data_IF_979926620154
#
_entry.id   IF_979926620154
#
_cell.length_a   1.000
_cell.length_b   1.000
_cell.length_c   1.000
_cell.angle_alpha   90.00
_cell.angle_beta   90.00
_cell.angle_gamma   90.00
#
_symmetry.space_group_name_H-M   'P 1'
#
loop_
_entity.id
_entity.type
_entity.pdbx_description
1 polymer ?
#
# COMPACT_ATOMS: atom_id res chain seq x y z
N UNK A 1 35.15 4.69 15.80
CA UNK A 1 35.59 4.27 14.47
C UNK A 1 33.79 4.01 13.57
N UNK A 2 32.79 3.56 14.08
CA UNK A 2 31.65 3.25 13.33
C UNK A 2 31.27 4.34 13.20
N UNK A 3 30.95 5.37 13.70
CA UNK A 3 30.17 6.74 13.53
C UNK A 3 31.10 7.32 12.31
N UNK A 4 32.26 7.60 12.49
CA UNK A 4 33.16 8.06 11.50
C UNK A 4 33.26 7.18 10.22
N UNK A 5 32.97 5.97 9.90
CA UNK A 5 32.44 5.43 8.73
C UNK A 5 31.49 5.48 8.41
N UNK A 6 30.30 5.58 8.84
CA UNK A 6 29.14 5.62 8.44
C UNK A 6 28.73 7.35 8.47
N UNK A 7 29.37 7.95 8.71
CA UNK A 7 29.46 9.71 8.04
C UNK A 7 30.11 9.73 7.14
N UNK A 8 31.27 9.24 6.78
CA UNK A 8 32.06 9.28 5.52
C UNK A 8 30.95 8.56 3.84
N UNK A 9 30.50 7.53 4.96
CA UNK A 9 29.59 7.23 4.00
C UNK A 9 28.69 7.97 3.15
N UNK A 10 27.47 8.97 4.12
CA UNK A 10 26.51 9.12 3.83
C UNK A 10 27.63 10.76 3.34
N UNK A 11 28.50 11.19 3.36
CA UNK A 11 29.15 12.59 3.07
C UNK A 11 29.44 11.96 1.71
N UNK A 12 29.88 10.63 1.22
CA UNK A 12 30.69 10.44 0.18
C UNK A 12 29.49 10.48 -1.04
N UNK A 13 28.25 10.45 -0.41
CA UNK A 13 26.42 10.17 -1.27
C UNK A 13 26.23 11.69 -1.68
N UNK A 14 26.65 12.45 -0.28
CA UNK A 14 25.99 13.51 -0.50
C UNK A 14 26.60 14.11 -1.37
N UNK A 15 28.13 13.77 -1.40
CA UNK A 15 28.58 14.92 -2.68
C UNK A 15 28.35 14.32 -3.86
N UNK A 16 28.25 12.86 -4.04
CA UNK A 16 28.49 12.67 -5.43
C UNK A 16 26.94 12.55 -5.99
N UNK A 17 25.61 13.18 -4.98
CA UNK A 17 24.69 13.78 -5.21
C UNK A 17 24.78 15.10 -5.62
N UNK A 18 26.33 16.01 -5.24
CA UNK A 18 26.23 17.20 -5.97
C UNK A 18 26.90 17.38 -7.47
N UNK A 19 27.84 16.44 -7.37
CA UNK A 19 28.50 15.92 -9.29
C UNK A 19 27.09 15.56 -9.91
N UNK A 20 25.97 14.79 -9.47
CA UNK A 20 24.61 14.76 -10.18
C UNK A 20 24.46 15.78 -10.97
N UNK A 21 23.98 16.80 -9.68
CA UNK A 21 23.07 18.10 -9.75
C UNK A 21 23.96 18.82 -10.65
N UNK A 22 25.20 18.59 -10.73
CA UNK A 22 25.91 19.33 -12.25
C UNK A 22 26.04 18.69 -13.14
N UNK A 23 25.72 17.33 -13.34
CA UNK A 23 25.29 16.90 -14.82
C UNK A 23 24.55 17.29 -15.04
N UNK A 24 22.76 16.77 -14.62
CA UNK A 24 21.67 17.01 -14.29
C UNK A 24 20.70 18.55 -13.56
N UNK A 25 21.20 19.42 -14.37
CA UNK A 25 20.36 20.64 -13.40
C UNK A 25 19.31 20.84 -13.34
N UNK A 26 18.61 20.17 -12.87
CA UNK A 26 17.04 20.19 -12.87
C UNK A 26 16.43 21.19 -11.44
N UNK A 27 15.52 22.04 -11.58
CA UNK A 27 15.34 23.16 -11.06
C UNK A 27 14.77 22.24 -9.48
N UNK A 28 15.74 21.67 -8.74
CA UNK A 28 15.71 20.64 -7.64
C UNK A 28 17.14 20.52 -6.44
N UNK A 29 17.40 20.86 -5.24
CA UNK A 29 18.05 21.30 -4.86
C UNK A 29 19.58 19.60 -4.77
N UNK A 30 20.49 19.99 -4.34
CA UNK A 30 21.46 18.87 -4.49
C UNK A 30 21.06 17.75 -3.37
N UNK A 31 20.79 17.99 -2.42
CA UNK A 31 20.26 17.30 -1.65
C UNK A 31 18.94 16.36 -1.39
N UNK A 32 18.46 16.64 -2.38
CA UNK A 32 17.33 15.52 -3.35
C UNK A 32 18.12 14.36 -4.37
N UNK A 33 19.03 14.64 -5.04
CA UNK A 33 20.06 13.78 -5.55
C UNK A 33 20.65 12.60 -4.74
N UNK A 34 21.21 13.53 -3.47
CA UNK A 34 21.68 12.56 -2.57
C UNK A 34 20.86 11.97 -2.05
N UNK A 35 19.49 11.86 -1.86
CA UNK A 35 18.63 11.26 -1.09
C UNK A 35 18.16 10.03 -2.36
N UNK A 36 17.72 10.34 -3.58
CA UNK A 36 17.55 8.96 -4.59
C UNK A 36 18.90 8.28 -5.05
N UNK A 37 19.92 8.87 -4.23
CA UNK A 37 21.30 8.16 -4.54
C UNK A 37 21.47 7.30 -3.81
N UNK A 38 21.15 7.69 -2.36
CA UNK A 38 21.16 6.54 -1.58
C UNK A 38 19.88 5.77 -1.51
N UNK A 39 18.86 6.11 -1.90
CA UNK A 39 17.65 5.27 -2.20
C UNK A 39 17.65 4.13 -2.88
N UNK A 40 18.36 4.39 -4.13
CA UNK A 40 18.84 3.18 -5.03
C UNK A 40 19.98 2.38 -4.46
N UNK A 41 20.87 2.79 -3.75
CA UNK A 41 21.91 2.03 -3.31
C UNK A 41 21.17 1.27 -2.10
N UNK A 42 20.57 1.85 -1.33
CA UNK A 42 20.20 0.64 -0.32
C UNK A 42 19.10 -0.57 -1.18
N UNK A 43 18.17 0.29 -2.10
CA UNK A 43 17.34 -1.05 -2.79
C UNK A 43 18.17 -1.96 -3.03
N UNK A 44 19.16 -1.87 -3.89
CA UNK A 44 20.41 -2.59 -4.93
C UNK A 44 20.79 -3.40 -3.82
N UNK A 45 21.10 -3.49 -3.00
CA UNK A 45 21.03 -4.05 -1.36
C UNK A 45 23.07 -3.86 -1.59
N UNK A 46 23.70 -3.06 -2.10
CA UNK A 46 25.21 -2.53 -2.45
C UNK A 46 25.38 -2.29 -1.17
N UNK A 47 24.72 -1.34 -0.78
CA UNK A 47 24.79 -0.17 0.67
C UNK A 47 23.99 -1.07 1.51
N UNK A 48 24.25 -1.98 2.58
CA UNK A 48 23.02 -2.53 3.86
C UNK A 48 22.71 -1.44 4.56
N UNK A 49 21.51 -0.84 5.64
CA UNK A 49 21.31 -0.20 5.86
C UNK A 49 21.80 -0.15 7.31
N UNK A 50 22.42 -0.98 7.80
CA UNK A 50 23.52 -1.02 9.19
C UNK A 50 24.29 -0.41 9.23
N UNK A 51 25.16 -0.17 7.88
CA UNK A 51 25.94 1.01 7.84
C UNK A 51 25.70 2.23 7.72
N UNK A 52 24.85 2.97 7.84
CA UNK A 52 24.22 3.92 7.91
C UNK A 52 23.43 4.87 8.92
N UNK A 53 22.61 3.60 9.35
CA UNK A 53 21.58 3.87 9.98
C UNK A 53 21.83 4.63 11.60
N UNK A 54 23.00 3.96 12.66
CA UNK A 54 23.58 4.86 13.18
C UNK A 54 23.46 6.56 13.26
N UNK A 55 24.32 6.77 12.66
CA UNK A 55 24.98 8.08 12.41
C UNK A 55 23.73 9.26 11.55
N UNK A 56 22.98 7.97 10.70
CA UNK A 56 22.28 8.85 9.94
C UNK A 56 21.02 9.65 11.34
N UNK A 57 20.38 8.68 12.24
CA UNK A 57 19.87 8.81 13.29
C UNK A 57 20.13 9.79 13.82
N UNK A 58 21.67 10.09 14.39
CA UNK A 58 22.36 10.84 15.56
C UNK A 58 22.33 11.96 14.27
N UNK A 59 22.67 12.18 13.25
CA UNK A 59 22.36 13.69 11.87
C UNK A 59 21.02 14.18 11.99
N UNK A 60 20.25 13.33 12.22
CA UNK A 60 18.77 13.69 12.24
C UNK A 60 18.46 14.24 13.74
N UNK A 61 18.88 14.17 14.81
CA UNK A 61 18.78 14.14 16.20
C UNK A 61 19.41 15.51 16.52
N UNK A 62 20.49 15.89 16.39
CA UNK A 62 21.47 17.22 15.59
C UNK A 62 20.74 18.16 14.63
N UNK A 63 19.93 17.92 14.35
CA UNK A 63 18.90 18.36 12.95
C UNK A 63 18.67 19.92 13.43
N UNK A 64 17.84 19.89 14.47
CA UNK A 64 17.30 21.21 14.88
C UNK A 64 18.63 22.09 15.06
N UNK A 65 19.44 21.87 15.92
CA UNK A 65 20.58 22.63 16.42
C UNK A 65 21.32 23.72 15.26
N UNK A 66 21.21 22.36 14.22
CA UNK A 66 21.73 23.00 12.61
C UNK A 66 20.51 24.05 12.03
N UNK A 67 19.68 24.26 12.71
CA UNK A 67 18.93 25.32 12.15
C UNK A 67 19.15 26.76 12.93
N UNK A 68 19.64 26.61 14.16
CA UNK A 68 19.49 27.69 14.92
C UNK A 68 20.71 28.91 13.88
N UNK A 69 21.73 28.74 13.00
CA UNK A 69 22.18 30.10 12.82
C UNK A 69 20.92 30.19 11.08
N UNK A 70 20.41 29.58 11.05
CA UNK A 70 19.13 30.09 9.94
C UNK A 70 18.47 30.72 10.72
N UNK A 71 17.66 30.64 11.14
CA UNK A 71 17.04 31.17 12.27
C UNK A 71 17.18 32.62 12.73
N UNK A 72 18.74 32.68 13.12
CA UNK A 72 19.21 33.84 13.37
C UNK A 72 19.46 35.05 12.04
N UNK A 73 19.71 34.64 11.19
CA UNK A 73 19.88 35.08 9.83
C UNK A 73 18.71 35.41 9.25
N UNK A 74 17.31 34.66 10.15
CA UNK A 74 16.18 35.73 9.81
C UNK A 74 16.03 37.08 10.67
N UNK A 75 16.61 36.78 11.53
CA UNK A 75 16.40 38.48 12.37
C UNK A 75 17.09 39.55 11.74
N UNK A 76 18.46 39.50 10.54
CA UNK A 76 18.57 40.45 9.94
C UNK A 76 17.29 40.98 8.76
N UNK A 77 16.80 40.12 8.94
CA UNK A 77 15.69 40.45 7.41
C UNK A 77 14.43 40.84 8.59
N UNK A 78 14.62 41.13 9.60
CA UNK A 78 13.29 41.33 10.51
C UNK A 78 12.44 42.89 10.14
N UNK A 79 12.84 43.35 9.63
CA UNK A 79 12.19 44.91 9.55
C UNK A 79 11.64 44.45 7.99
N UNK A 80 11.57 43.46 7.16
CA UNK A 80 11.21 43.28 5.98
C UNK A 80 9.69 42.29 6.25
N UNK A 81 9.96 41.21 7.33
CA UNK A 81 9.17 40.57 7.71
C UNK A 81 7.64 40.92 8.60
N UNK A 82 8.24 41.94 9.57
CA UNK A 82 7.36 42.07 10.82
C UNK A 82 6.45 43.14 10.56
N UNK A 83 6.30 43.52 9.42
CA UNK A 83 4.77 43.88 8.86
C UNK A 83 3.69 42.90 8.98
N UNK A 84 4.38 41.52 8.21
CA UNK A 84 3.66 40.52 7.42
C UNK A 84 3.58 39.42 7.97
N UNK A 85 4.15 39.32 9.57
CA UNK A 85 4.25 37.71 9.99
C UNK A 85 3.41 37.32 10.00
N UNK A 86 2.07 37.77 10.27
CA UNK A 86 0.84 37.20 10.14
C UNK A 86 0.41 36.63 9.28
N UNK A 87 0.68 37.40 7.86
CA UNK A 87 0.61 36.32 6.66
C UNK A 87 1.25 35.25 6.59
N UNK A 88 2.55 35.22 6.89
CA UNK A 88 3.66 34.07 6.76
C UNK A 88 3.22 33.12 7.68
N UNK A 89 2.64 33.87 8.75
CA UNK A 89 2.19 32.14 9.75
C UNK A 89 1.07 31.41 9.36
N UNK A 90 0.14 32.34 8.89
CA UNK A 90 -1.07 31.59 8.08
C UNK A 90 -0.89 30.95 7.02
N UNK A 91 0.53 31.26 6.40
CA UNK A 91 0.79 30.77 4.55
C UNK A 91 1.18 29.49 5.28
N UNK A 92 1.96 29.49 6.26
CA UNK A 92 2.91 28.11 6.69
C UNK A 92 1.65 26.94 7.03
N UNK A 93 1.19 27.29 8.01
CA UNK A 93 0.37 27.02 8.57
C UNK A 93 -0.80 26.22 7.84
N UNK A 94 -1.31 26.60 7.05
CA UNK A 94 -2.86 26.29 5.91
C UNK A 94 -1.92 25.69 4.83
N UNK A 95 -0.90 25.75 4.29
CA UNK A 95 -0.26 25.24 2.84
C UNK A 95 0.43 23.87 3.85
N UNK A 96 1.28 23.37 5.20
CA UNK A 96 1.35 22.23 5.63
C UNK A 96 -0.16 21.27 5.96
N UNK A 97 -0.92 21.90 6.22
CA UNK A 97 -2.25 21.20 7.03
C UNK A 97 -2.50 21.04 5.23
N UNK A 98 -2.71 21.71 4.69
CA UNK A 98 -2.97 21.04 2.88
C UNK A 98 -2.48 20.00 2.81
N UNK A 99 -0.78 20.56 2.21
CA UNK A 99 -0.37 19.21 1.85
C UNK A 99 -0.26 17.57 2.40
N UNK A 100 -0.23 18.25 3.74
CA UNK A 100 -0.50 16.83 5.07
C UNK A 100 -1.61 15.93 4.57
N UNK A 101 -2.79 16.87 4.10
CA UNK A 101 -4.31 16.52 4.05
C UNK A 101 -3.95 15.58 2.57
N UNK A 102 -3.69 16.13 1.80
CA UNK A 102 -4.08 16.17 0.26
C UNK A 102 -2.98 14.61 -0.01
N UNK A 103 -1.79 14.75 0.38
CA UNK A 103 -1.10 13.80 0.48
C UNK A 103 -1.66 12.24 1.29
N UNK A 104 -2.18 12.44 2.27
CA UNK A 104 -2.68 11.58 3.08
C UNK A 104 -3.85 10.78 2.53
N UNK A 105 -4.73 11.68 2.19
CA UNK A 105 -6.09 11.14 0.70
C UNK A 105 -5.68 10.55 -0.13
N UNK A 106 -4.54 10.96 -0.95
CA UNK A 106 -3.67 10.30 -2.08
C UNK A 106 -3.74 9.20 -1.65
N UNK A 107 -2.33 8.79 -0.49
CA UNK A 107 -2.36 7.42 -0.01
C UNK A 107 -3.22 6.54 0.16
N UNK A 108 -4.18 6.79 0.94
CA UNK A 108 -5.40 6.29 1.47
C UNK A 108 -6.05 6.11 0.27
N UNK A 109 -6.70 6.77 -0.93
CA UNK A 109 -6.97 6.32 -1.83
C UNK A 109 -6.07 5.08 -2.64
N UNK A 110 -4.58 5.43 -2.96
CA UNK A 110 -3.75 4.26 -3.61
C UNK A 110 -4.21 2.80 -2.87
N UNK A 111 -4.04 2.98 -1.47
CA UNK A 111 -4.06 1.87 -1.09
C UNK A 111 -5.71 1.16 -0.79
N UNK A 112 -6.93 1.89 -0.62
CA UNK A 112 -8.16 1.75 -1.02
C UNK A 112 -8.06 0.76 -2.51
N UNK A 113 -7.43 1.38 -3.57
CA UNK A 113 -7.96 0.41 -4.78
C UNK A 113 -6.82 -1.05 -4.70
N UNK A 114 -5.90 -0.56 -4.27
CA UNK A 114 -4.88 -2.20 -4.20
C UNK A 114 -5.67 -3.38 -3.10
N UNK A 115 -6.27 -2.87 -2.06
CA UNK A 115 -7.18 -3.74 -1.69
C UNK A 115 -8.18 -4.20 -1.84
N UNK A 116 -8.88 -3.69 -2.83
CA UNK A 116 -9.83 -4.51 -3.38
C UNK A 116 -9.76 -5.47 -4.10
N UNK A 117 -8.49 -4.99 -4.91
CA UNK A 117 -7.78 -6.42 -6.00
C UNK A 117 -7.38 -7.70 -4.43
N UNK A 118 -6.26 -7.32 -3.86
CA UNK A 118 -6.09 -8.06 -2.52
C UNK A 118 -7.16 -8.89 -1.75
N UNK A 119 -8.25 -8.71 -2.11
CA UNK A 119 -9.63 -9.14 -1.31
C UNK A 119 -10.71 -9.69 -2.58
N UNK A 120 -10.38 -9.25 -3.35
CA UNK A 120 -10.92 -10.00 -4.71
C UNK A 120 -10.35 -11.09 -4.68
N UNK A 121 -9.07 -11.70 -4.96
CA UNK A 121 -8.79 -12.79 -5.05
C UNK A 121 -8.57 -14.08 -4.35
N UNK A 122 -9.50 -13.81 -2.95
CA UNK A 122 -9.56 -15.42 -1.94
C UNK A 122 -10.76 -14.85 -2.10
N UNK A 123 -12.02 -14.03 -2.08
CA UNK A 123 -13.62 -14.18 -2.41
C UNK A 123 -13.89 -14.86 -3.20
N UNK A 124 -13.18 -14.82 -4.98
CA UNK A 124 -13.05 -15.77 -5.94
C UNK A 124 -12.93 -16.99 -5.82
N UNK A 125 -11.66 -17.69 -5.09
CA UNK A 125 -11.26 -19.03 -4.77
C UNK A 125 -12.34 -19.16 -3.88
N UNK A 126 -13.04 -18.63 -2.72
CA UNK A 126 -13.92 -19.15 -1.79
C UNK A 126 -15.29 -19.21 -2.52
N UNK A 127 -15.99 -18.31 -3.15
CA UNK A 127 -17.08 -18.60 -3.65
C UNK A 127 -17.40 -19.85 -4.94
N UNK A 128 -16.01 -19.98 -5.75
CA UNK A 128 -15.65 -20.94 -6.23
C UNK A 128 -15.79 -22.54 -5.44
N UNK A 129 -14.72 -22.41 -4.89
CA UNK A 129 -14.52 -23.75 -3.75
C UNK A 129 -16.12 -24.19 -3.51
N UNK A 130 -16.47 -22.90 -2.59
CA UNK A 130 -18.36 -23.49 -1.82
C UNK A 130 -19.38 -23.65 -3.14
N UNK A 131 -19.25 -23.49 -3.81
CA UNK A 131 -20.25 -23.66 -5.20
C UNK A 131 -19.83 -24.82 -6.03
N UNK A 132 -18.86 -25.55 -6.05
CA UNK A 132 -18.28 -26.80 -6.15
C UNK A 132 -18.83 -27.81 -5.74
N UNK A 133 -18.49 -27.36 -4.35
CA UNK A 133 -19.43 -28.13 -2.97
C UNK A 133 -20.33 -28.64 -2.88
N UNK A 134 -21.40 -27.47 -2.93
CA UNK A 134 -22.71 -27.45 -3.64
C UNK A 134 -23.03 -28.04 -4.58
N UNK A 135 -22.48 -28.17 -5.46
CA UNK A 135 -22.89 -28.70 -6.94
C UNK A 135 -22.39 -30.37 -6.69
N UNK A 136 -21.51 -30.57 -6.11
CA UNK A 136 -20.89 -32.15 -5.84
C UNK A 136 -22.25 -32.60 -5.02
N UNK A 137 -22.63 -32.32 -3.57
CA UNK A 137 -23.54 -32.25 -2.68
C UNK A 137 -25.09 -32.54 -3.29
N UNK A 138 -25.12 -31.81 -4.20
CA UNK A 138 -26.65 -32.07 -4.88
C UNK A 138 -26.63 -32.91 -5.69
N UNK A 139 -25.42 -33.28 -6.57
CA UNK A 139 -25.37 -34.54 -7.10
C UNK A 139 -24.99 -35.49 -7.00
N UNK A 140 -24.42 -35.86 -5.43
CA UNK A 140 -25.00 -36.40 -4.62
C UNK A 140 -26.15 -37.32 -4.35
N UNK A 141 -27.06 -36.24 -3.84
CA UNK A 141 -28.24 -36.48 -3.33
C UNK A 141 -28.92 -36.93 -4.59
N UNK A 142 -29.44 -36.18 -5.93
CA UNK A 142 -29.61 -36.73 -7.12
C UNK A 142 -29.76 -37.99 -7.18
N UNK A 143 -28.21 -38.89 -6.82
CA UNK A 143 -28.01 -40.17 -7.01
C UNK A 143 -28.44 -40.76 -5.93
N UNK A 144 -28.61 -40.53 -4.65
CA UNK A 144 -28.87 -41.29 -3.83
C UNK A 144 -31.18 -40.98 -4.18
N UNK A 145 -31.40 -40.42 -4.75
CA UNK A 145 -32.87 -40.27 -5.21
C UNK A 145 -33.00 -41.00 -5.92
N UNK A 146 -32.42 -40.61 -7.40
CA UNK A 146 -32.32 -42.23 -8.17
C UNK A 146 -32.06 -43.40 -7.76
N UNK A 147 -31.65 -43.72 -7.14
CA UNK A 147 -30.79 -45.30 -6.12
C UNK A 147 -32.00 -45.56 -5.09
N UNK A 148 -33.01 -44.61 -4.95
CA UNK A 148 -33.49 -45.04 -3.49
C UNK A 148 -35.06 -45.13 -4.23
N UNK A 149 -35.34 -44.65 -5.46
CA UNK A 149 -36.71 -45.03 -6.90
C UNK A 149 -36.94 -46.51 -6.28
N UNK A 150 -37.76 -46.79 -6.00
CA UNK A 150 -37.59 -48.38 -6.04
C UNK A 150 -38.28 -48.90 -7.71
N UNK A 151 -37.29 -49.92 -7.92
CA UNK A 151 -37.71 -50.63 -9.39
C UNK A 151 -39.08 -50.94 -9.58
N UNK A 152 -40.06 -50.15 -8.84
CA UNK A 152 -41.83 -50.06 -8.91
C UNK A 152 -42.41 -49.64 -10.58
N UNK A 153 -41.73 -49.75 -11.40
CA UNK A 153 -42.22 -49.77 -12.89
C UNK A 153 -42.05 -51.25 -13.69
N UNK A 154 -42.06 -52.31 -12.85
CA UNK A 154 -41.95 -53.50 -13.55
C UNK A 154 -42.69 -54.42 -12.76
N UNK A 155 -43.77 -54.30 -12.29
CA UNK A 155 -44.76 -54.95 -11.72
C UNK A 155 -45.82 -54.90 -11.14
N UNK A 156 -46.81 -54.53 -12.32
CA UNK A 156 -48.33 -54.03 -12.37
C UNK A 156 -48.79 -54.33 -13.87
N UNK A 157 -48.91 -55.45 -14.40
CA UNK A 157 -49.37 -56.07 -15.96
C UNK A 157 -49.74 -57.28 -14.94
N UNK A 158 -50.25 -57.71 -14.06
CA UNK A 158 -51.00 -59.09 -14.33
C UNK A 158 -52.40 -58.70 -12.99
N UNK A 159 -52.68 -57.40 -12.36
CA UNK A 159 -54.07 -57.73 -11.84
C UNK A 159 -55.58 -56.82 -12.56
N UNK A 160 -56.36 -58.26 -12.12
CA UNK A 160 -57.10 -58.51 -13.32
C UNK A 160 -57.84 -57.01 -13.07
N UNK A 161 -58.83 -56.46 -14.25
CA UNK A 161 -59.73 -55.69 -14.30
C UNK A 161 -60.43 -55.75 -14.01
N UNK A 162 -61.29 -55.19 -12.52
CA UNK A 162 -62.24 -55.07 -12.31
C UNK A 162 -63.71 -54.44 -13.12
N UNK A 163 -64.35 -55.88 -13.69
CA UNK A 163 -65.61 -55.37 -14.87
C UNK A 163 -66.84 -55.08 -13.20
N UNK A 164 -67.12 -53.59 -13.77
CA UNK A 164 -68.27 -52.90 -12.73
C UNK A 164 -68.74 -52.15 -13.73
N UNK A 165 -69.81 -52.59 -14.47
CA UNK A 165 -70.85 -51.89 -14.82
C UNK A 165 -71.25 -50.46 -15.41
N UNK A 166 -71.81 -49.85 -16.25
CA UNK A 166 -72.56 -48.71 -16.83
C UNK A 166 -73.97 -49.31 -15.69
N UNK A 167 -73.89 -47.31 -15.73
CA UNK A 167 -75.72 -47.17 -15.06
C UNK A 167 -75.70 -46.92 -16.38
N UNK A 168 -77.19 -47.35 -16.69
CA UNK A 168 -78.37 -46.93 -17.69
C UNK A 168 -78.85 -45.63 -17.17
#
# INVERSE_FOLDING_TARGET
>A
MKYLKQFLIILTISFAGEILHWLLPLPVPAGIYGILLLFVLLKTGILPLASVRETAGFLVEIMPVMFIPAAVGIMDSWGIIAPSWLEYLTMTVVSTVIVMAVSGLVTQAVLRVRSREALQEPLQTLSQEHTQELLQTSMYQRGAERKALPEEANADTDAPVPKKELPV
#
